data_IF_324392659133
#
_entry.id   IF_324392659133
#
_cell.length_a   1.000
_cell.length_b   1.000
_cell.length_c   1.000
_cell.angle_alpha   90.00
_cell.angle_beta   90.00
_cell.angle_gamma   90.00
#
_symmetry.space_group_name_H-M   'P 1'
#
loop_
_entity.id
_entity.type
_entity.pdbx_description
1 polymer ?
#
# COMPACT_ATOMS: atom_id res chain seq x y z
N UNK A 1 -7.30 -11.07 2.22
CA UNK A 1 -6.21 -10.13 3.08
C UNK A 1 -6.48 -9.46 3.97
N UNK A 2 -6.04 -9.82 5.43
CA UNK A 2 -6.00 -8.61 6.50
C UNK A 2 -5.65 -7.30 6.38
N UNK A 3 -6.46 -6.49 6.67
CA UNK A 3 -5.42 -4.80 6.13
C UNK A 3 -6.06 -3.58 7.44
N UNK A 4 -5.28 -3.25 7.22
CA UNK A 4 -4.86 -2.02 8.67
C UNK A 4 -4.94 -0.55 7.54
N UNK A 5 -5.95 0.21 7.55
CA UNK A 5 -5.53 1.87 6.76
C UNK A 5 -5.86 2.59 8.07
N UNK A 6 -4.91 3.51 8.00
CA UNK A 6 -4.52 4.58 9.57
C UNK A 6 -4.22 5.58 8.72
N UNK A 7 -4.80 6.52 9.19
CA UNK A 7 -5.06 7.80 8.81
C UNK A 7 -4.14 8.99 9.85
N UNK A 8 -2.89 9.36 9.61
CA UNK A 8 -2.23 9.25 10.75
C UNK A 8 -2.48 11.46 11.19
N UNK A 9 -2.70 11.73 11.96
CA UNK A 9 -2.59 12.97 12.63
C UNK A 9 -4.18 13.93 11.67
N UNK A 10 -4.94 13.11 11.20
CA UNK A 10 -6.39 13.76 10.32
C UNK A 10 -7.30 13.16 10.46
N UNK A 11 -8.27 12.64 10.00
CA UNK A 11 -9.55 11.66 9.72
C UNK A 11 -9.89 12.11 8.30
N UNK A 12 -9.83 10.68 7.83
CA UNK A 12 -9.74 10.53 6.33
C UNK A 12 -11.51 9.72 6.40
N UNK A 13 -12.54 9.86 4.98
CA UNK A 13 -13.49 9.82 5.20
C UNK A 13 -13.64 8.03 4.99
N UNK A 14 -14.81 7.42 5.19
CA UNK A 14 -14.77 6.14 5.03
C UNK A 14 -14.63 5.76 3.91
N UNK A 15 -15.33 6.60 2.58
CA UNK A 15 -15.36 6.25 1.28
C UNK A 15 -13.63 6.42 0.93
N UNK A 16 -13.03 7.18 1.51
CA UNK A 16 -11.36 7.16 1.30
C UNK A 16 -10.98 5.96 1.26
N UNK A 17 -10.91 5.61 3.02
CA UNK A 17 -9.99 4.23 3.26
C UNK A 17 -10.71 3.14 2.20
N UNK A 18 -12.17 3.14 2.22
CA UNK A 18 -13.17 1.63 1.60
C UNK A 18 -12.08 1.87 0.16
N UNK A 19 -12.29 2.59 -0.40
CA UNK A 19 -11.26 3.00 -1.88
C UNK A 19 -10.16 2.36 -1.65
N UNK A 20 -9.17 2.69 -1.25
CA UNK A 20 -7.69 2.81 -0.86
C UNK A 20 -7.79 1.30 -0.64
N UNK A 21 -8.47 0.51 0.53
CA UNK A 21 -8.90 -0.65 0.65
C UNK A 21 -9.07 -1.75 -1.03
N UNK A 22 -9.86 -1.22 -1.21
CA UNK A 22 -10.28 -2.28 -2.32
C UNK A 22 -8.98 -2.46 -3.79
N UNK A 23 -8.49 -1.02 -3.76
CA UNK A 23 -7.32 -0.87 -4.71
C UNK A 23 -6.03 -2.17 -4.18
N UNK A 24 -5.82 -1.90 -2.60
CA UNK A 24 -4.73 -3.00 -2.30
C UNK A 24 -5.46 -4.52 -2.44
N UNK A 25 -6.69 -4.99 -1.82
CA UNK A 25 -7.07 -6.42 -2.13
C UNK A 25 -6.82 -7.18 -2.96
N UNK A 26 -6.43 -5.80 -4.67
CA UNK A 26 -6.08 -6.55 -5.64
C UNK A 26 -4.72 -7.43 -5.75
N UNK A 27 -4.47 -7.15 -4.60
CA UNK A 27 -2.34 -7.36 -4.20
C UNK A 27 -2.55 -8.98 -4.49
N UNK A 28 -3.44 -9.63 -3.65
CA UNK A 28 -3.58 -10.90 -3.51
C UNK A 28 -3.77 -12.11 -4.93
N UNK A 29 -4.01 -11.38 -5.80
CA UNK A 29 -4.00 -12.23 -7.10
C UNK A 29 -2.69 -12.28 -7.70
N UNK A 30 -1.68 -11.87 -6.99
CA UNK A 30 -0.56 -11.46 -7.79
C UNK A 30 0.57 -12.47 -7.07
N UNK A 31 -0.13 -12.24 -5.40
CA UNK A 31 0.78 -13.55 -4.50
C UNK A 31 -0.41 -13.51 -3.55
N UNK A 32 -0.56 -15.26 -3.86
CA UNK A 32 -1.51 -15.48 -2.46
C UNK A 32 -0.91 -15.73 -1.43
N UNK A 33 0.37 -15.46 -1.12
CA UNK A 33 0.99 -15.55 0.47
C UNK A 33 0.94 -14.66 0.86
N UNK A 34 0.32 -13.26 0.60
CA UNK A 34 0.55 -12.32 1.45
C UNK A 34 -0.60 -12.46 2.80
N UNK A 35 -0.14 -12.03 3.84
CA UNK A 35 -1.17 -12.17 4.93
C UNK A 35 -1.64 -11.63 5.34
N UNK A 36 -0.71 -10.49 5.46
CA UNK A 36 -1.80 -9.05 5.93
C UNK A 36 -0.63 -7.32 5.08
N UNK A 37 -1.80 -6.23 5.68
CA UNK A 37 -0.85 -5.21 4.78
C UNK A 37 -1.73 -3.92 5.97
N UNK A 38 -0.22 -3.39 6.37
CA UNK A 38 -0.63 -2.36 7.31
C UNK A 38 -0.04 -0.91 6.17
N UNK A 39 -1.60 0.27 5.74
CA UNK A 39 -1.92 1.24 4.92
C UNK A 39 -1.42 2.52 6.29
N UNK A 40 -0.94 3.18 5.64
CA UNK A 40 -0.59 4.37 6.57
C UNK A 40 -0.77 5.53 5.92
N UNK A 41 -1.71 6.44 6.31
CA UNK A 41 -2.13 8.24 5.25
C UNK A 41 -1.42 9.51 5.92
N UNK A 42 -0.53 9.97 5.37
CA UNK A 42 0.12 11.14 5.96
C UNK A 42 -0.34 12.36 4.54
N UNK A 43 -0.74 13.45 5.81
CA UNK A 43 -0.34 14.64 5.33
C UNK A 43 1.00 15.45 5.18
N UNK A 44 1.55 15.86 4.28
CA UNK A 44 2.87 16.91 4.37
C UNK A 44 2.30 17.61 4.10
N UNK A 45 2.81 18.97 5.48
CA UNK A 45 2.49 20.43 5.74
C UNK A 45 3.61 21.23 5.09
N UNK A 46 4.89 20.63 4.36
CA UNK A 46 5.83 20.97 4.10
C UNK A 46 6.00 21.26 2.94
N UNK A 47 5.01 20.61 1.92
CA UNK A 47 5.35 21.01 0.66
C UNK A 47 4.14 20.94 0.03
N UNK A 48 3.96 21.87 -1.22
CA UNK A 48 3.20 22.48 -1.86
C UNK A 48 2.28 21.83 -2.55
N UNK A 49 2.89 20.92 -3.46
CA UNK A 49 2.47 20.27 -3.77
C UNK A 49 2.68 18.32 -3.50
N UNK A 50 2.33 17.65 -4.02
CA UNK A 50 2.69 15.88 -3.46
C UNK A 50 2.59 15.92 -2.19
N UNK A 51 1.68 16.54 -1.58
CA UNK A 51 1.53 16.47 -0.29
C UNK A 51 0.76 15.79 0.61
N UNK A 52 0.60 14.79 0.05
CA UNK A 52 -0.20 13.34 0.38
C UNK A 52 0.69 12.09 -0.03
N UNK A 53 1.26 11.64 1.28
CA UNK A 53 2.01 10.58 1.27
C UNK A 53 0.91 9.42 2.00
N UNK A 54 1.52 8.05 1.29
CA UNK A 54 1.06 6.64 1.88
C UNK A 54 2.14 5.82 1.56
N UNK A 55 2.11 5.11 2.90
CA UNK A 55 3.12 4.29 3.28
C UNK A 55 2.51 2.15 3.32
N UNK A 56 3.02 1.86 2.99
CA UNK A 56 2.20 0.52 2.51
C UNK A 56 3.09 -0.84 3.01
N UNK A 57 2.96 -1.55 4.32
CA UNK A 57 4.10 -2.32 4.24
C UNK A 57 2.91 -3.70 4.42
N UNK A 58 3.46 -5.13 3.20
CA UNK A 58 3.06 -5.78 2.57
C UNK A 58 3.77 -7.00 3.57
N UNK A 59 3.22 -8.20 4.68
CA UNK A 59 3.93 -8.96 5.86
C UNK A 59 3.64 -10.36 4.22
N UNK A 60 4.40 -10.65 4.25
CA UNK A 60 4.75 -11.98 3.43
C UNK A 60 6.00 -13.20 4.67
N UNK A 61 5.35 -14.40 4.18
CA UNK A 61 6.00 -15.36 5.24
C UNK A 61 7.50 -15.03 4.80
N UNK A 62 8.39 -14.30 5.88
CA UNK A 62 9.61 -14.71 6.00
C UNK A 62 10.08 -13.75 5.56
N UNK A 63 9.55 -12.80 5.18
CA UNK A 63 10.23 -11.24 4.60
C UNK A 63 8.44 -9.96 4.18
N UNK A 64 8.94 -8.78 4.62
CA UNK A 64 7.85 -7.62 4.47
C UNK A 64 8.43 -7.14 3.36
N UNK A 65 7.44 -6.53 2.82
CA UNK A 65 8.33 -5.85 1.36
C UNK A 65 7.02 -4.15 1.57
N UNK A 66 8.29 -2.74 1.63
CA UNK A 66 7.65 -1.83 2.33
C UNK A 66 7.73 -0.62 1.05
N UNK A 67 6.69 0.40 0.48
CA UNK A 67 6.65 1.26 -0.11
C UNK A 67 5.80 2.51 0.23
N UNK A 68 6.72 3.42 0.10
CA UNK A 68 6.43 4.95 0.02
C UNK A 68 6.15 5.74 -1.31
N UNK A 69 5.04 5.93 -1.02
CA UNK A 69 4.64 7.42 -2.25
C UNK A 69 3.79 8.55 -2.02
N UNK A 70 4.40 9.51 -2.39
CA UNK A 70 3.46 10.83 -2.80
C UNK A 70 2.97 11.09 -3.60
N UNK A 71 1.77 12.08 -3.41
CA UNK A 71 1.14 12.58 -4.99
C UNK A 71 0.51 13.68 -4.17
N UNK A 72 -0.64 14.40 -5.52
CA UNK A 72 -1.64 15.64 -4.91
C UNK A 72 -2.64 14.85 -4.13
N UNK A 73 -2.97 13.62 -4.35
CA UNK A 73 -4.56 12.73 -3.35
C UNK A 73 -3.63 11.51 -3.03
N UNK A 74 -4.17 11.12 -2.35
CA UNK A 74 -4.00 10.15 -1.66
C UNK A 74 -5.09 8.36 -2.42
N UNK A 75 -5.48 8.83 -3.49
CA UNK A 75 -5.82 7.81 -4.22
C UNK A 75 -5.28 7.76 -5.38
N UNK A 76 -4.72 8.89 -6.43
CA UNK A 76 -3.15 9.15 -6.85
C UNK A 76 -2.23 7.96 -5.98
N UNK A 77 -1.69 8.42 -4.65
CA UNK A 77 -0.76 7.78 -4.55
C UNK A 77 -0.94 6.47 -3.96
N UNK A 78 -2.13 6.10 -3.58
CA UNK A 78 -2.27 4.62 -3.44
C UNK A 78 -2.16 4.02 -4.70
N UNK A 79 -2.64 4.50 -6.13
CA UNK A 79 -2.50 3.56 -7.31
C UNK A 79 -0.85 3.51 -7.67
N UNK A 80 -0.05 4.29 -7.20
CA UNK A 80 1.14 4.30 -7.77
C UNK A 80 2.11 3.48 -6.81
N UNK A 81 1.55 3.42 -5.45
CA UNK A 81 2.18 2.49 -4.24
C UNK A 81 1.60 1.29 -4.52
N UNK A 82 0.56 0.89 -5.49
CA UNK A 82 0.12 -0.14 -5.38
C UNK A 82 0.92 -1.23 -7.14
N UNK A 83 0.91 -0.04 -7.63
CA UNK A 83 1.91 -0.77 -8.74
C UNK A 83 3.18 -1.37 -8.55
N UNK A 84 4.04 -0.36 -7.29
CA UNK A 84 5.13 -0.68 -7.12
C UNK A 84 4.87 -2.02 -6.08
N UNK A 85 3.47 -2.04 -4.76
CA UNK A 85 3.89 -3.05 -4.78
C UNK A 85 3.99 -4.32 -5.09
N UNK A 86 3.17 -4.63 -6.25
CA UNK A 86 2.45 -5.58 -7.52
C UNK A 86 4.04 -5.90 -8.03
N UNK A 87 5.01 -4.78 -8.14
CA UNK A 87 5.97 -5.48 -8.72
C UNK A 87 6.74 -6.34 -7.97
N UNK A 88 7.04 -5.70 -6.35
CA UNK A 88 7.65 -6.83 -5.29
C UNK A 88 7.14 -8.13 -5.14
N UNK A 89 5.67 -7.40 -4.62
CA UNK A 89 5.24 -9.13 -4.55
C UNK A 89 5.56 -10.18 -5.40
N UNK A 90 5.27 -10.04 -6.82
CA UNK A 90 5.41 -11.11 -8.14
C UNK A 90 7.53 -11.19 -7.69
N UNK A 91 7.91 -10.39 -7.82
CA UNK A 91 9.58 -11.03 -7.29
C UNK A 91 9.44 -11.76 -6.25
N UNK A 92 8.66 -11.57 -5.62
CA UNK A 92 8.89 -12.03 -3.94
C UNK A 92 8.20 -13.56 -4.15
N UNK A 93 7.22 -14.12 -5.17
CA UNK A 93 6.28 -15.08 -5.65
C UNK A 93 7.52 -15.98 -6.22
N UNK A 94 8.13 -15.24 -7.50
CA UNK A 94 9.31 -15.76 -8.29
C UNK A 94 10.59 -16.42 -7.06
N UNK A 95 10.70 -15.79 -6.88
CA UNK A 95 11.94 -16.44 -5.41
C UNK A 95 11.87 -17.61 -4.63
N UNK A 96 10.81 -17.60 -4.47
CA UNK A 96 10.01 -18.51 -3.52
C UNK A 96 9.68 -19.93 -4.56
N UNK A 97 9.36 -20.12 -6.09
CA UNK A 97 8.81 -20.69 -7.02
C UNK A 97 10.27 -21.49 -7.44
N UNK A 98 11.22 -21.09 -7.22
CA UNK A 98 12.86 -21.78 -7.57
C UNK A 98 13.41 -21.95 -7.23
N UNK A 99 12.43 -23.04 -5.72
CA UNK A 99 13.46 -23.64 -4.61
C UNK A 99 13.17 -25.41 -5.66
#
# INVERSE_FOLDING_TARGET
MDKTIEPVNFNASKELTDHIGEIFDKLVKYNDRIVSADIYLKSLRETPTRDKKIEVRIFLPGKDVFVEQEADSFISAAQQAFDRCKILVIKEKEKSATH
#
